data_IF_954137478781
#
_entry.id   IF_954137478781
#
_cell.length_a   1.000
_cell.length_b   1.000
_cell.length_c   1.000
_cell.angle_alpha   90.00
_cell.angle_beta   90.00
_cell.angle_gamma   90.00
#
_symmetry.space_group_name_H-M   'P 1'
#
loop_
_entity.id
_entity.type
_entity.pdbx_description
1 polymer ?
#
# COMPACT_ATOMS: atom_id res chain seq x y z
N UNK A 1 -19.94 -0.08 12.04
CA UNK A 1 -19.29 -1.64 11.19
C UNK A 1 -19.11 -3.02 11.65
N UNK A 2 -20.17 -4.04 10.83
CA UNK A 2 -19.83 -4.64 11.61
C UNK A 2 -18.91 -5.82 10.82
N UNK A 3 -18.75 -6.88 11.18
CA UNK A 3 -17.00 -7.55 10.61
C UNK A 3 -17.49 -7.93 8.89
N UNK A 4 -18.44 -8.11 8.65
CA UNK A 4 -18.98 -8.50 7.30
C UNK A 4 -18.84 -7.31 6.50
N UNK A 5 -19.11 -6.20 7.02
CA UNK A 5 -18.96 -4.60 6.04
C UNK A 5 -17.64 -4.52 5.76
N UNK A 6 -16.37 -4.81 7.20
CA UNK A 6 -15.41 -4.43 6.94
C UNK A 6 -14.65 -5.12 6.06
N UNK A 7 -15.05 -6.38 6.22
CA UNK A 7 -14.75 -7.54 4.93
C UNK A 7 -14.97 -7.36 3.15
N UNK A 8 -16.56 -6.76 3.16
CA UNK A 8 -16.58 -6.47 2.13
C UNK A 8 -16.10 -4.71 1.42
N UNK A 9 -15.87 -4.28 2.70
CA UNK A 9 -15.51 -2.85 2.21
C UNK A 9 -14.02 -2.89 1.78
N UNK A 10 -13.18 -3.63 2.52
CA UNK A 10 -11.43 -4.21 2.71
C UNK A 10 -11.50 -4.55 0.98
N UNK A 11 -12.43 -5.65 0.46
CA UNK A 11 -12.28 -6.26 -0.49
C UNK A 11 -12.77 -5.60 -2.15
N UNK A 12 -13.77 -4.31 -1.99
CA UNK A 12 -14.45 -3.17 -3.04
C UNK A 12 -13.56 -2.59 -3.15
N UNK A 13 -12.49 -2.19 -1.43
CA UNK A 13 -11.30 -1.06 -2.12
C UNK A 13 -10.21 -2.33 -3.03
N UNK A 14 -9.85 -3.06 -2.74
CA UNK A 14 -8.99 -3.62 -3.00
C UNK A 14 -8.94 -4.25 -4.84
N UNK A 15 -10.42 -4.58 -4.81
CA UNK A 15 -10.75 -4.54 -6.54
C UNK A 15 -10.43 -3.50 -7.38
N UNK A 16 -10.85 -2.60 -7.23
CA UNK A 16 -11.27 -1.17 -7.47
C UNK A 16 -10.38 -0.98 -7.94
N UNK A 17 -8.88 -0.91 -6.90
CA UNK A 17 -7.45 -0.36 -7.32
C UNK A 17 -6.95 -0.83 -8.08
N UNK A 18 -6.86 -2.78 -8.32
CA UNK A 18 -6.29 -3.63 -9.30
C UNK A 18 -7.19 -3.50 -10.06
N UNK A 19 -8.04 -2.83 -10.69
CA UNK A 19 -8.96 -2.49 -12.08
C UNK A 19 -7.76 -1.63 -12.52
N UNK A 20 -7.51 -0.67 -11.72
CA UNK A 20 -7.28 0.74 -12.56
C UNK A 20 -5.44 0.79 -12.53
N UNK A 21 -4.90 -0.24 -10.99
CA UNK A 21 -3.23 -0.35 -11.12
C UNK A 21 -3.14 -1.45 -12.20
N UNK A 22 -3.64 -2.21 -12.67
CA UNK A 22 -3.21 -3.46 -12.98
C UNK A 22 -3.08 -3.22 -15.00
N UNK A 23 -4.20 -2.74 -15.77
CA UNK A 23 -3.97 -1.86 -16.63
C UNK A 23 -2.99 -1.09 -16.74
N UNK A 24 -3.01 0.02 -15.91
CA UNK A 24 -1.84 1.19 -16.04
C UNK A 24 -0.37 0.16 -15.87
N UNK A 25 0.00 -0.67 -15.18
CA UNK A 25 1.18 -1.35 -15.24
C UNK A 25 1.40 -2.48 -16.83
N UNK A 26 0.07 -2.68 -17.07
CA UNK A 26 0.64 -3.59 -18.84
C UNK A 26 0.25 -2.60 -19.66
N UNK A 27 0.31 -1.19 -19.51
CA UNK A 27 0.57 -0.15 -20.70
C UNK A 27 2.02 -0.19 -20.94
N UNK A 28 2.76 0.00 -19.71
CA UNK A 28 4.38 -0.01 -18.98
C UNK A 28 4.96 -0.78 -19.54
N UNK A 29 4.40 -2.62 -19.61
CA UNK A 29 5.33 -3.65 -19.34
C UNK A 29 4.33 -4.62 -20.57
N UNK A 30 5.33 -5.47 -21.37
CA UNK A 30 5.05 -6.59 -22.05
C UNK A 30 4.47 -8.11 -21.08
N UNK A 31 3.91 -7.72 -19.65
CA UNK A 31 3.78 -8.75 -19.19
C UNK A 31 2.40 -8.73 -18.83
N UNK A 32 1.97 -10.24 -18.92
CA UNK A 32 0.07 -10.44 -18.93
C UNK A 32 -0.39 -10.15 -17.71
N UNK A 33 -1.55 -9.78 -17.32
CA UNK A 33 -2.23 -9.48 -16.03
C UNK A 33 -2.43 -10.38 -15.33
N UNK A 34 -2.01 -11.24 -15.48
CA UNK A 34 -2.09 -12.69 -14.28
C UNK A 34 -0.59 -12.69 -13.56
N UNK A 35 0.54 -12.29 -14.33
CA UNK A 35 1.98 -12.21 -14.09
C UNK A 35 1.99 -10.62 -12.97
N UNK A 36 1.11 -9.75 -13.51
CA UNK A 36 1.10 -8.25 -12.67
C UNK A 36 0.33 -8.68 -11.24
N UNK A 37 -0.96 -9.30 -11.12
CA UNK A 37 -1.71 -9.20 -10.35
C UNK A 37 -0.73 -10.17 -9.40
N UNK A 38 -0.07 -11.82 -9.89
CA UNK A 38 0.57 -12.59 -8.69
C UNK A 38 2.03 -11.44 -7.95
N UNK A 39 2.59 -10.84 -8.74
CA UNK A 39 3.35 -9.63 -8.15
C UNK A 39 2.98 -8.60 -7.25
N UNK A 40 1.82 -7.91 -7.47
CA UNK A 40 0.75 -7.02 -6.68
C UNK A 40 0.39 -7.70 -5.40
N UNK A 41 0.06 -8.94 -5.44
CA UNK A 41 -0.52 -10.01 -4.39
C UNK A 41 0.88 -9.75 -3.78
N UNK A 42 2.27 -10.55 -4.20
CA UNK A 42 3.44 -10.50 -3.50
C UNK A 42 4.26 -9.47 -2.86
N UNK A 43 3.77 -8.40 -3.48
CA UNK A 43 4.38 -6.99 -2.70
C UNK A 43 3.44 -6.56 -1.70
N UNK A 44 2.38 -7.04 -1.69
CA UNK A 44 1.09 -6.47 -0.71
C UNK A 44 1.56 -7.59 0.71
N UNK A 45 1.39 -8.88 0.27
CA UNK A 45 1.86 -9.52 1.43
C UNK A 45 3.40 -9.40 1.94
N UNK A 46 4.38 -9.19 1.26
CA UNK A 46 5.39 -8.80 1.96
C UNK A 46 5.56 -7.22 2.73
N UNK A 47 4.93 -6.13 2.39
CA UNK A 47 4.51 -5.04 2.86
C UNK A 47 3.64 -5.18 4.08
N UNK A 48 2.61 -6.27 4.82
CA UNK A 48 2.04 -6.73 5.49
C UNK A 48 3.10 -7.04 6.37
N UNK A 49 4.28 -8.47 6.01
CA UNK A 49 4.91 -8.65 6.70
C UNK A 49 6.55 -7.94 7.48
N UNK A 50 6.39 -6.64 6.31
CA UNK A 50 7.71 -5.68 6.95
C UNK A 50 6.93 -4.59 8.15
N UNK A 51 5.23 -4.24 8.29
CA UNK A 51 4.99 -3.61 8.79
C UNK A 51 5.16 -4.38 10.23
N UNK A 52 4.61 -5.47 10.27
CA UNK A 52 4.81 -6.26 11.38
C UNK A 52 6.01 -6.41 11.83
N UNK A 53 7.10 -6.86 11.26
CA UNK A 53 8.27 -6.64 11.81
C UNK A 53 9.15 -5.79 11.79
N UNK A 54 9.03 -4.67 10.97
CA UNK A 54 9.62 -3.44 11.55
C UNK A 54 8.92 -2.58 12.87
N UNK A 55 7.79 -3.14 12.92
CA UNK A 55 7.35 -2.38 14.26
C UNK A 55 7.49 -3.13 15.55
N UNK A 56 7.62 -4.10 15.19
CA UNK A 56 8.18 -5.07 16.75
C UNK A 56 9.58 -4.79 16.80
N UNK A 57 10.45 -4.47 15.71
CA UNK A 57 12.05 -3.90 16.12
C UNK A 57 11.79 -2.39 16.54
N UNK A 58 11.23 -1.69 15.98
CA UNK A 58 10.85 -0.45 16.36
C UNK A 58 10.72 -0.24 17.95
N UNK A 59 9.74 -1.02 18.03
CA UNK A 59 9.04 -0.84 19.47
C UNK A 59 10.29 -1.41 20.35
N UNK A 60 10.88 -2.64 20.56
CA UNK A 60 12.28 -3.03 20.99
C UNK A 60 13.14 -2.08 21.30
N UNK A 61 13.54 -1.13 20.40
CA UNK A 61 14.68 -0.22 19.84
C UNK A 61 14.43 1.24 20.57
N UNK A 62 13.16 1.22 20.80
CA UNK A 62 12.90 2.84 20.89
C UNK A 62 11.29 2.64 22.20
N UNK A 63 11.19 1.89 22.46
CA UNK A 63 9.92 1.79 23.62
C UNK A 63 8.44 1.21 23.06
N UNK A 64 7.83 0.49 23.55
CA UNK A 64 6.81 0.23 23.20
C UNK A 64 5.22 1.21 23.40
N UNK A 65 5.84 2.30 24.11
CA UNK A 65 4.68 2.94 24.71
C UNK A 65 4.81 4.45 23.20
N UNK A 66 3.89 4.00 22.46
CA UNK A 66 3.92 5.06 20.75
C UNK A 66 3.29 6.26 21.43
N UNK A 67 1.96 6.58 22.41
CA UNK A 67 1.46 8.06 22.60
C UNK A 67 3.00 8.86 23.23
N UNK A 68 3.72 8.59 24.07
CA UNK A 68 4.87 9.42 24.38
C UNK A 68 6.27 9.47 23.26
N UNK A 69 6.16 9.16 22.18
CA UNK A 69 7.02 9.24 20.96
C UNK A 69 6.86 11.29 20.47
N UNK A 70 8.31 12.09 20.65
CA UNK A 70 8.13 13.06 19.87
C UNK A 70 8.38 12.97 18.27
N UNK A 71 7.67 14.05 17.72
CA UNK A 71 7.70 14.07 16.86
C UNK A 71 8.93 14.01 15.26
N UNK A 72 9.66 13.87 16.15
CA UNK A 72 11.22 13.42 15.37
C UNK A 72 11.38 12.13 15.55
N UNK A 73 11.03 11.23 16.58
CA UNK A 73 10.85 9.98 16.38
C UNK A 73 9.89 9.49 15.60
N UNK A 74 8.68 10.37 15.41
CA UNK A 74 7.34 9.96 14.34
C UNK A 74 8.41 9.02 13.02
N UNK A 75 8.98 10.87 13.00
CA UNK A 75 9.57 10.63 11.39
C UNK A 75 10.73 10.02 11.46
N UNK A 76 11.35 9.66 12.08
CA UNK A 76 12.55 8.72 12.52
C UNK A 76 12.10 7.40 11.75
N UNK A 77 11.08 6.55 12.29
CA UNK A 77 10.20 5.65 12.08
C UNK A 77 9.48 5.60 10.62
N UNK A 78 9.01 6.35 10.63
CA UNK A 78 8.17 6.51 9.56
C UNK A 78 9.39 6.43 7.77
N UNK A 79 10.16 7.59 7.67
CA UNK A 79 11.41 7.61 7.06
C UNK A 79 12.25 5.68 6.92
N UNK A 80 12.73 5.40 7.88
CA UNK A 80 13.22 4.03 8.32
C UNK A 80 12.34 3.10 7.87
N UNK A 81 10.93 3.05 7.73
CA UNK A 81 9.41 2.13 7.14
C UNK A 81 9.12 2.38 6.04
N UNK A 82 9.43 3.32 5.41
CA UNK A 82 9.17 4.15 4.17
C UNK A 82 11.05 2.79 3.33
N UNK A 83 11.70 3.38 4.15
CA UNK A 83 13.30 2.87 2.98
C UNK A 83 13.24 1.96 3.03
N UNK A 84 12.91 1.09 4.31
CA UNK A 84 13.08 -0.26 4.12
C UNK A 84 12.17 -1.08 2.99
N UNK A 85 10.96 -0.69 2.85
CA UNK A 85 9.58 -1.04 1.80
C UNK A 85 10.67 -0.78 0.47
N UNK A 86 11.21 0.34 -0.23
CA UNK A 86 11.72 1.05 -1.41
C UNK A 86 12.85 0.07 -1.29
N UNK A 87 13.80 -0.40 -0.86
CA UNK A 87 15.42 -0.29 -1.01
C UNK A 87 14.86 -2.60 -1.40
N UNK A 88 13.46 -3.03 -0.99
CA UNK A 88 12.97 -4.59 -1.52
C UNK A 88 12.10 -4.28 -2.71
N UNK A 89 11.35 -3.32 -2.62
CA UNK A 89 10.16 -3.57 -3.98
C UNK A 89 10.75 -2.82 -4.51
N UNK A 90 11.47 -1.37 -5.01
CA UNK A 90 12.10 -0.70 -6.29
C UNK A 90 12.93 -1.65 -7.11
N UNK A 91 13.59 -2.43 -6.66
CA UNK A 91 14.78 -3.29 -7.59
C UNK A 91 13.85 -4.51 -8.13
N UNK A 92 13.06 -5.18 -6.95
CA UNK A 92 12.15 -6.15 -7.78
C UNK A 92 10.96 -5.70 -8.68
N UNK A 93 10.30 -4.75 -8.61
CA UNK A 93 9.85 -3.87 -9.46
C UNK A 93 9.84 -3.65 -11.08
N UNK A 94 11.52 -2.90 -10.41
CA UNK A 94 12.18 -2.25 -11.81
C UNK A 94 12.78 -3.94 -12.49
N UNK A 95 13.15 -5.24 -11.72
CA UNK A 95 13.71 -6.40 -12.53
C UNK A 95 12.61 -7.03 -13.37
N UNK A 96 10.98 -6.88 -12.29
CA UNK A 96 10.05 -7.43 -12.93
C UNK A 96 9.40 -7.32 -14.41
N UNK A 97 9.29 -5.71 -14.22
CA UNK A 97 8.86 -4.95 -15.58
C UNK A 97 9.92 -4.83 -16.12
N UNK A 98 10.97 -5.45 -16.46
CA UNK A 98 12.01 -4.90 -17.14
C UNK A 98 12.32 -3.10 -17.09
N UNK A 99 12.39 -2.54 -16.36
CA UNK A 99 12.71 -1.08 -16.32
C UNK A 99 13.50 -0.60 -15.50
N UNK A 100 14.13 0.48 -15.45
CA UNK A 100 15.33 1.32 -14.71
C UNK A 100 14.42 1.48 -13.62
N UNK A 101 15.67 1.26 -12.38
CA UNK A 101 15.82 1.72 -11.34
C UNK A 101 14.97 2.92 -11.13
N UNK A 102 15.22 4.01 -11.56
CA UNK A 102 14.69 5.52 -11.83
C UNK A 102 13.13 5.46 -12.09
N UNK A 103 12.77 4.68 -13.07
CA UNK A 103 11.77 4.10 -13.45
C UNK A 103 10.62 3.50 -12.61
N UNK A 104 11.57 2.64 -12.09
CA UNK A 104 10.32 1.89 -10.92
C UNK A 104 10.26 2.95 -9.30
N UNK A 105 11.60 3.76 -9.36
CA UNK A 105 11.50 4.53 -7.85
C UNK A 105 10.14 5.13 -8.09
N UNK A 106 9.87 6.35 -9.29
CA UNK A 106 8.93 7.20 -9.87
C UNK A 106 7.75 6.36 -10.26
N UNK A 107 7.85 5.28 -10.50
CA UNK A 107 6.36 4.14 -10.70
C UNK A 107 6.18 4.18 -8.82
N UNK A 108 6.52 3.91 -8.16
CA UNK A 108 6.29 3.92 -6.78
C UNK A 108 6.28 5.14 -5.73
N UNK A 109 6.54 6.50 -6.71
CA UNK A 109 5.89 7.64 -6.23
C UNK A 109 4.35 7.92 -6.19
N UNK A 110 4.30 7.50 -7.84
CA UNK A 110 3.30 7.51 -8.03
C UNK A 110 2.05 6.55 -7.77
N UNK A 111 2.26 5.67 -7.28
CA UNK A 111 1.50 4.09 -6.72
C UNK A 111 0.76 5.44 -5.29
N UNK A 112 2.17 5.31 -4.78
CA UNK A 112 1.91 6.17 -3.43
C UNK A 112 0.86 7.74 -2.78
N UNK A 113 1.37 8.31 -4.72
CA UNK A 113 0.24 9.47 -4.40
C UNK A 113 -1.09 8.88 -4.87
N UNK A 114 -1.17 7.97 -6.00
CA UNK A 114 -2.70 7.28 -6.20
C UNK A 114 -3.21 7.13 -5.20
N UNK A 115 -3.12 5.72 -4.26
CA UNK A 115 -3.43 5.13 -3.51
C UNK A 115 -3.79 5.95 -1.86
N UNK A 116 -3.11 7.18 -2.10
CA UNK A 116 -3.11 8.26 -0.93
C UNK A 116 -4.57 9.21 -1.15
N UNK A 117 -4.59 9.90 -2.71
CA UNK A 117 -5.73 10.25 -2.94
C UNK A 117 -7.08 9.61 -3.14
N UNK A 118 -6.88 8.08 -3.42
CA UNK A 118 -7.95 7.32 -4.08
C UNK A 118 -8.49 6.70 -2.40
N UNK A 119 -7.37 6.62 -1.44
CA UNK A 119 -8.33 5.82 -0.07
C UNK A 119 -9.17 6.74 0.21
N UNK A 120 -8.43 8.64 0.27
CA UNK A 120 -9.42 9.46 0.99
C UNK A 120 -10.49 9.72 0.04
N UNK A 121 -10.72 9.62 -1.50
CA UNK A 121 -11.91 9.39 -2.40
C UNK A 121 -12.49 7.76 -1.71
N UNK A 122 -12.13 6.91 -1.93
CA UNK A 122 -12.61 6.00 -2.17
C UNK A 122 -13.53 5.71 -0.37
N UNK A 123 -13.21 5.99 0.59
CA UNK A 123 -13.20 5.98 2.40
C UNK A 123 -14.46 7.07 2.16
N UNK A 124 -14.79 8.36 1.58
CA UNK A 124 -15.36 9.00 1.54
C UNK A 124 -16.79 8.56 1.01
N UNK A 125 -16.33 8.50 -0.54
CA UNK A 125 -17.69 7.93 -1.06
C UNK A 125 -18.46 6.70 -0.15
N UNK A 126 -17.78 5.87 0.05
CA UNK A 126 -18.15 4.60 0.96
C UNK A 126 -19.21 4.66 2.03
N UNK A 127 -18.61 5.93 2.89
CA UNK A 127 -19.09 6.72 4.10
C UNK A 127 -20.57 7.37 3.76
N UNK A 128 -20.52 7.84 2.77
CA UNK A 128 -21.47 8.76 2.18
C UNK A 128 -22.62 7.74 1.38
N UNK A 129 -22.29 6.72 0.77
CA UNK A 129 -23.45 5.69 0.27
C UNK A 129 -23.78 5.18 1.26
N UNK A 130 -22.93 4.69 2.64
CA UNK A 130 -23.47 4.42 3.68
C UNK A 130 -24.33 4.53 4.73
N UNK A 131 -24.32 5.72 5.16
CA UNK A 131 -25.24 6.65 5.51
C UNK A 131 -26.42 7.11 5.01
N UNK A 132 -26.51 7.42 3.65
CA UNK A 132 -27.80 7.05 2.74
C UNK A 132 -28.62 6.20 2.53
N UNK A 133 -27.94 4.62 2.31
CA UNK A 133 -28.50 3.58 2.58
C UNK A 133 -29.00 3.08 4.03
N UNK A 134 -28.43 3.94 4.94
CA UNK A 134 -29.01 2.95 6.91
C UNK A 134 -28.30 2.28 6.93
N UNK A 135 -27.01 1.29 6.07
CA UNK A 135 -26.79 0.50 6.55
C UNK A 135 -25.38 0.22 7.69
N UNK A 136 -26.84 0.22 9.05
CA UNK A 136 -26.03 0.69 10.25
C UNK A 136 -25.07 -1.25 10.77
#
# INVERSE_FOLDING_TARGET
MKTKERVFHAILFEIIALAIVVPAAAMFSDKDASSLIVVGVGLSVYAVVWNYFYNIWFDKQFGAERSSRSLLMRFGHTLGFEGGIIFVTVPLVAWFLGISLTAALLLEAAFLIFFFVYAIVFNWCYDYFRAQMQIA
#
